data_IF_884562908847
#
_entry.id   IF_884562908847
#
_cell.length_a   1.000
_cell.length_b   1.000
_cell.length_c   1.000
_cell.angle_alpha   90.00
_cell.angle_beta   90.00
_cell.angle_gamma   90.00
#
_symmetry.space_group_name_H-M   'P 1'
#
loop_
_entity.id
_entity.type
_entity.pdbx_description
1 polymer ?
#
# COMPACT_ATOMS: atom_id res chain seq x y z
N UNK A 1 36.10 -36.86 -8.86
CA UNK A 1 35.06 -38.06 -9.07
C UNK A 1 34.98 -39.21 -8.95
N UNK A 2 33.73 -39.77 -7.92
CA UNK A 2 33.67 -41.25 -7.56
C UNK A 2 33.14 -41.49 -8.59
N UNK A 3 33.24 -43.51 -8.89
CA UNK A 3 33.35 -44.30 -9.78
C UNK A 3 31.78 -44.66 -9.43
N UNK A 4 30.98 -44.32 -8.74
CA UNK A 4 29.49 -45.43 -8.35
C UNK A 4 28.25 -43.82 -8.57
N UNK A 5 27.38 -44.05 -9.26
CA UNK A 5 26.09 -42.87 -10.26
C UNK A 5 25.74 -42.88 -8.34
N UNK A 6 25.87 -41.15 -8.31
CA UNK A 6 24.43 -40.19 -7.57
C UNK A 6 25.82 -39.19 -7.87
N UNK A 7 25.27 -37.97 -8.82
CA UNK A 7 25.67 -36.62 -8.46
C UNK A 7 25.75 -36.15 -7.09
N UNK A 8 26.99 -36.06 -6.53
CA UNK A 8 27.31 -35.42 -4.87
C UNK A 8 25.91 -34.63 -4.74
N UNK A 9 24.85 -34.93 -3.54
CA UNK A 9 23.86 -34.42 -3.55
C UNK A 9 24.86 -32.64 -2.75
N UNK A 10 24.23 -31.77 -3.49
CA UNK A 10 24.83 -30.75 -3.61
C UNK A 10 25.10 -30.66 -2.49
N UNK A 11 26.45 -30.05 -1.94
CA UNK A 11 26.83 -29.83 -0.47
C UNK A 11 26.18 -28.55 0.37
N UNK A 12 25.78 -28.75 1.50
CA UNK A 12 24.84 -27.89 2.27
C UNK A 12 25.17 -26.81 2.29
N UNK A 13 26.46 -26.46 2.39
CA UNK A 13 27.12 -25.25 2.38
C UNK A 13 27.14 -24.39 0.79
N UNK A 14 26.99 -25.29 -0.15
CA UNK A 14 26.78 -24.38 -1.50
C UNK A 14 25.23 -24.01 -1.50
N UNK A 15 24.29 -24.65 -1.34
CA UNK A 15 23.20 -24.71 -0.92
C UNK A 15 22.47 -23.15 -0.57
N UNK A 16 23.25 -23.86 0.60
CA UNK A 16 22.93 -22.15 1.61
C UNK A 16 23.77 -20.61 0.94
N UNK A 17 24.59 -20.77 0.15
CA UNK A 17 25.78 -19.97 -0.52
C UNK A 17 24.53 -19.34 -2.01
N UNK A 18 24.11 -20.47 -2.23
CA UNK A 18 22.84 -20.04 -3.41
C UNK A 18 21.63 -19.68 -3.28
N UNK A 19 21.00 -20.05 -2.05
CA UNK A 19 19.91 -19.70 -1.67
C UNK A 19 20.09 -18.06 -0.83
N UNK A 20 21.50 -18.12 -0.72
CA UNK A 20 22.04 -16.01 -0.16
C UNK A 20 22.02 -15.45 -1.28
N UNK A 21 22.75 -15.49 -2.77
CA UNK A 21 22.50 -15.48 -3.57
C UNK A 21 21.01 -15.06 -4.27
N UNK A 22 20.20 -15.99 -4.32
CA UNK A 22 18.72 -15.91 -4.77
C UNK A 22 18.59 -14.55 -4.02
N UNK A 23 18.14 -14.59 -2.48
CA UNK A 23 17.77 -13.69 -1.53
C UNK A 23 18.54 -12.14 -2.34
N UNK A 24 19.96 -12.23 -2.38
CA UNK A 24 20.20 -10.94 -2.50
C UNK A 24 19.74 -10.28 -3.90
N UNK A 25 19.76 -10.91 -4.96
CA UNK A 25 18.86 -10.92 -6.09
C UNK A 25 17.39 -9.96 -5.97
N UNK A 26 16.92 -10.91 -5.25
CA UNK A 26 15.49 -10.52 -4.88
C UNK A 26 15.44 -8.89 -4.31
N UNK A 27 16.37 -9.18 -2.87
CA UNK A 27 16.23 -7.80 -2.19
C UNK A 27 16.72 -6.55 -3.57
N UNK A 28 17.67 -6.57 -4.15
CA UNK A 28 17.97 -5.82 -5.38
C UNK A 28 16.93 -5.18 -6.55
N UNK A 29 16.08 -6.45 -6.67
CA UNK A 29 14.94 -6.03 -7.46
C UNK A 29 14.18 -5.23 -6.70
N UNK A 30 13.73 -5.59 -5.47
CA UNK A 30 13.14 -4.62 -4.72
C UNK A 30 13.75 -2.97 -4.26
N UNK A 31 14.65 -3.03 -4.70
CA UNK A 31 15.65 -1.93 -4.91
C UNK A 31 15.16 -0.70 -5.91
N UNK A 32 15.12 -1.78 -7.29
CA UNK A 32 14.84 -1.16 -8.19
C UNK A 32 13.00 -0.75 -8.53
N UNK A 33 12.20 -0.92 -7.92
CA UNK A 33 10.85 -0.82 -7.69
C UNK A 33 10.86 0.35 -6.63
N UNK A 34 11.50 0.16 -5.41
CA UNK A 34 11.70 2.00 -4.70
C UNK A 34 11.99 2.65 -5.50
N UNK A 35 12.81 2.52 -6.42
CA UNK A 35 13.41 3.88 -7.18
C UNK A 35 12.51 4.10 -8.65
N UNK A 36 11.43 3.00 -8.62
CA UNK A 36 10.84 3.14 -9.77
C UNK A 36 9.69 4.19 -9.35
N UNK A 37 9.16 4.18 -8.48
CA UNK A 37 8.19 4.31 -7.40
C UNK A 37 8.57 5.63 -6.93
N UNK A 38 9.78 6.56 -6.46
CA UNK A 38 9.86 7.23 -5.88
C UNK A 38 10.06 8.12 -6.96
N UNK A 39 10.70 7.92 -8.26
CA UNK A 39 10.36 8.65 -9.35
C UNK A 39 8.99 9.38 -9.97
N UNK A 40 8.22 8.02 -10.06
CA UNK A 40 7.40 8.71 -10.69
C UNK A 40 6.07 9.57 -9.34
N UNK A 41 6.51 8.87 -8.33
CA UNK A 41 6.17 10.14 -6.91
C UNK A 41 6.46 11.43 -6.83
N UNK A 42 7.66 11.93 -7.08
CA UNK A 42 8.42 13.33 -7.99
C UNK A 42 7.86 13.91 -8.95
N UNK A 43 7.52 12.96 -10.05
CA UNK A 43 6.56 13.73 -10.96
C UNK A 43 5.06 14.11 -10.70
N UNK A 44 4.41 13.43 -9.68
CA UNK A 44 2.83 13.53 -8.91
C UNK A 44 3.12 14.61 -8.09
N UNK A 45 4.56 14.91 -7.50
CA UNK A 45 4.19 16.32 -6.46
C UNK A 45 4.85 17.49 -7.81
N UNK A 46 5.12 17.11 -9.04
CA UNK A 46 5.23 18.72 -9.40
C UNK A 46 3.88 18.69 -10.42
N UNK A 47 3.08 18.15 -10.72
CA UNK A 47 1.81 18.13 -11.57
C UNK A 47 1.06 18.14 -10.14
N UNK A 48 1.01 17.87 -9.09
CA UNK A 48 0.23 18.54 -7.62
C UNK A 48 0.35 19.70 -7.69
N UNK A 49 1.76 20.71 -7.57
CA UNK A 49 1.84 22.11 -7.40
C UNK A 49 1.65 22.72 -8.63
N UNK A 50 1.43 22.49 -9.77
CA UNK A 50 1.18 22.65 -11.44
C UNK A 50 -0.49 22.66 -11.04
N UNK A 51 -1.02 21.96 -10.12
CA UNK A 51 -2.51 21.89 -9.95
C UNK A 51 -2.78 23.08 -9.12
N UNK A 52 -2.38 22.79 -7.84
CA UNK A 52 -2.26 24.06 -7.07
C UNK A 52 -2.46 25.18 -7.32
N UNK A 53 -1.23 25.83 -8.20
CA UNK A 53 -1.17 26.85 -8.62
C UNK A 53 -2.51 27.71 -9.96
N UNK A 54 -3.01 26.30 -9.97
CA UNK A 54 -4.26 26.84 -11.04
C UNK A 54 -5.38 26.71 -10.06
N UNK A 55 -5.65 26.25 -8.86
CA UNK A 55 -6.60 26.81 -7.40
C UNK A 55 -7.60 25.26 -7.74
N UNK A 56 -7.15 24.34 -8.86
CA UNK A 56 -7.54 22.77 -8.76
C UNK A 56 -7.59 21.88 -7.25
N UNK A 57 -8.47 22.42 -6.76
CA UNK A 57 -8.75 21.52 -5.05
C UNK A 57 -8.92 20.21 -5.86
N UNK A 58 -9.73 19.71 -6.46
CA UNK A 58 -10.26 18.42 -6.62
C UNK A 58 -9.18 17.65 -7.12
N UNK A 59 -8.24 17.88 -8.21
CA UNK A 59 -7.36 17.49 -8.70
C UNK A 59 -5.94 17.28 -8.06
N UNK A 60 -5.89 18.31 -7.16
CA UNK A 60 -4.97 18.03 -5.87
C UNK A 60 -5.19 16.63 -5.09
N UNK A 61 -6.26 16.93 -4.78
CA UNK A 61 -6.67 15.88 -3.79
C UNK A 61 -6.68 14.23 -3.93
N UNK A 62 -6.93 14.67 -5.65
CA UNK A 62 -6.59 13.24 -6.38
C UNK A 62 -5.24 12.54 -5.82
N UNK A 63 -3.81 13.75 -6.87
CA UNK A 63 -2.70 13.50 -6.65
C UNK A 63 -2.50 12.68 -5.48
N UNK A 64 -2.69 13.56 -4.18
CA UNK A 64 -2.43 13.50 -2.84
C UNK A 64 -2.81 11.91 -2.57
N UNK A 65 -3.74 11.90 -2.89
CA UNK A 65 -3.94 10.28 -2.63
C UNK A 65 -3.59 9.48 -3.31
N UNK A 66 -3.10 9.76 -4.84
CA UNK A 66 -1.82 8.87 -5.00
C UNK A 66 -0.09 9.18 -4.46
N UNK A 67 0.16 9.84 -4.04
CA UNK A 67 1.16 10.07 -3.47
C UNK A 67 1.55 9.03 -1.89
N UNK A 68 0.04 8.94 -0.94
CA UNK A 68 -0.43 8.45 0.25
C UNK A 68 0.15 6.75 -0.32
N UNK A 69 -0.57 6.51 -1.81
CA UNK A 69 -0.73 5.11 -2.09
C UNK A 69 0.75 4.79 -2.10
N UNK A 70 1.54 6.00 -2.60
CA UNK A 70 2.88 5.75 -3.54
C UNK A 70 3.76 5.11 -1.95
N UNK A 71 3.62 5.77 -1.28
CA UNK A 71 4.49 5.74 0.32
C UNK A 71 3.96 4.51 0.87
N UNK A 72 2.98 4.44 0.65
CA UNK A 72 2.40 3.32 1.25
C UNK A 72 2.99 2.13 0.98
N UNK A 73 2.93 2.00 -0.40
CA UNK A 73 3.66 0.52 -1.59
C UNK A 73 4.99 0.45 -1.22
N UNK A 74 5.85 1.97 -0.77
CA UNK A 74 7.01 1.83 -0.70
C UNK A 74 7.45 1.29 0.82
N UNK A 75 6.80 1.77 2.00
CA UNK A 75 6.66 1.04 2.83
C UNK A 75 6.76 -0.55 3.25
N UNK A 76 5.85 -0.88 2.37
CA UNK A 76 5.34 -2.28 2.41
C UNK A 76 6.83 -2.91 1.62
N UNK A 77 7.49 -2.38 0.65
CA UNK A 77 8.33 -2.87 0.17
C UNK A 77 9.56 -3.12 1.41
N UNK A 78 9.69 -1.94 2.03
CA UNK A 78 10.70 -2.09 2.71
C UNK A 78 10.74 -3.22 3.91
N UNK A 79 9.58 -3.15 4.48
CA UNK A 79 8.94 -4.25 5.17
C UNK A 79 9.63 -5.77 4.80
N UNK A 80 9.43 -5.90 3.34
CA UNK A 80 9.68 -7.19 2.19
C UNK A 80 11.12 -7.15 2.66
N UNK A 81 11.81 -6.00 2.24
CA UNK A 81 13.45 -5.77 2.48
C UNK A 81 14.19 -6.38 3.77
N UNK A 82 13.35 -6.13 4.79
CA UNK A 82 13.22 -6.44 5.88
C UNK A 82 13.27 -8.16 6.63
N UNK A 83 12.89 -8.92 5.79
CA UNK A 83 12.12 -10.21 6.34
C UNK A 83 13.30 -10.73 5.13
N UNK A 84 13.98 -10.31 4.24
CA UNK A 84 14.85 -10.49 3.52
C UNK A 84 16.02 -10.96 3.88
N UNK A 85 16.45 -9.96 4.69
CA UNK A 85 17.51 -9.39 5.17
C UNK A 85 17.29 -10.51 6.85
N UNK A 86 16.70 -10.18 7.50
CA UNK A 86 16.74 -11.71 8.57
C UNK A 86 16.96 -12.73 8.00
N UNK A 87 15.95 -13.66 6.82
CA UNK A 87 16.19 -14.94 6.35
C UNK A 87 17.99 -14.91 5.99
N UNK A 88 18.50 -13.69 5.04
CA UNK A 88 19.64 -13.83 4.56
C UNK A 88 20.81 -13.93 6.39
N UNK A 89 20.96 -13.22 7.11
CA UNK A 89 21.45 -12.80 8.33
C UNK A 89 21.07 -14.77 9.43
N UNK A 90 19.80 -15.21 9.44
CA UNK A 90 20.03 -16.95 9.84
C UNK A 90 20.52 -17.35 8.55
N UNK A 91 20.51 -17.74 7.60
CA UNK A 91 21.43 -18.44 6.57
C UNK A 91 23.15 -18.09 6.92
N UNK A 92 23.54 -17.06 6.97
CA UNK A 92 24.74 -17.26 7.58
C UNK A 92 25.24 -17.79 8.86
N UNK A 93 23.91 -17.77 9.63
CA UNK A 93 24.24 -18.62 11.02
C UNK A 93 24.09 -19.66 10.49
N UNK A 94 22.77 -20.51 9.72
CA UNK A 94 23.75 -22.00 9.32
C UNK A 94 24.84 -22.21 8.82
N UNK A 95 25.68 -21.30 8.12
CA UNK A 95 26.81 -21.94 8.01
C UNK A 95 27.63 -21.81 8.90
N UNK A 96 27.66 -20.83 9.65
CA UNK A 96 28.18 -21.32 11.24
C UNK A 96 27.88 -22.78 11.83
N UNK A 97 26.74 -22.97 12.25
CA UNK A 97 26.01 -23.86 12.38
C UNK A 97 27.10 -25.06 11.60
N UNK A 98 26.75 -25.42 10.20
CA UNK A 98 27.42 -26.56 9.46
C UNK A 98 28.40 -26.28 10.09
N UNK A 99 29.49 -25.45 10.20
CA UNK A 99 30.99 -26.08 10.53
C UNK A 99 30.86 -26.17 11.99
N UNK A 100 30.48 -26.46 13.03
CA UNK A 100 30.47 -26.46 14.24
C UNK A 100 29.61 -27.83 14.70
N UNK A 101 28.63 -27.91 13.95
CA UNK A 101 27.56 -29.08 14.26
C UNK A 101 27.84 -30.05 12.83
N UNK A 102 28.12 -29.57 12.17
CA UNK A 102 28.27 -30.86 10.45
C UNK A 102 27.08 -30.54 10.24
N UNK A 103 25.80 -30.44 10.62
CA UNK A 103 24.46 -30.32 9.96
C UNK A 103 23.60 -29.05 9.77
N UNK A 104 22.59 -28.25 9.39
CA UNK A 104 21.62 -27.70 9.18
C UNK A 104 20.66 -27.53 10.23
N UNK A 105 20.11 -26.95 10.92
CA UNK A 105 19.47 -26.88 11.69
C UNK A 105 18.39 -26.14 11.75
N UNK A 106 16.75 -26.69 12.06
CA UNK A 106 15.83 -25.92 11.80
C UNK A 106 15.65 -24.56 12.38
N UNK A 107 14.74 -23.63 11.32
CA UNK A 107 15.28 -22.03 12.64
C UNK A 107 13.18 -21.76 11.65
N UNK A 108 12.66 -21.09 13.10
CA UNK A 108 11.42 -21.02 13.10
C UNK A 108 11.38 -20.00 12.55
N UNK A 109 12.36 -18.68 12.69
CA UNK A 109 12.11 -17.37 12.11
C UNK A 109 12.58 -17.36 10.86
N UNK A 110 13.77 -18.25 9.98
CA UNK A 110 13.30 -18.48 8.63
C UNK A 110 12.02 -19.05 8.12
N UNK A 111 11.21 -19.70 9.07
CA UNK A 111 9.89 -20.06 8.05
C UNK A 111 9.11 -18.89 8.38
N UNK A 112 9.10 -18.36 9.15
CA UNK A 112 8.25 -16.94 9.73
C UNK A 112 8.37 -15.83 8.48
N UNK A 113 9.40 -15.73 8.33
CA UNK A 113 9.77 -14.31 7.70
C UNK A 113 9.50 -14.64 5.81
N UNK A 114 9.92 -16.37 5.50
CA UNK A 114 9.52 -17.16 4.66
C UNK A 114 8.06 -16.41 4.02
N UNK A 115 6.91 -16.95 5.40
CA UNK A 115 6.06 -16.96 5.03
C UNK A 115 5.41 -15.45 4.23
N UNK A 116 5.84 -14.61 5.31
CA UNK A 116 5.26 -13.20 4.95
C UNK A 116 5.85 -12.59 3.90
N UNK A 117 6.91 -13.18 3.33
CA UNK A 117 7.33 -12.94 2.06
C UNK A 117 6.71 -13.50 0.64
N UNK A 118 6.11 -14.83 1.03
CA UNK A 118 5.33 -15.66 -0.33
C UNK A 118 4.02 -14.83 -0.84
N UNK A 119 3.53 -13.79 0.68
CA UNK A 119 2.15 -13.09 0.69
C UNK A 119 2.92 -11.25 -0.39
N UNK A 120 4.00 -11.37 -0.63
CA UNK A 120 4.39 -10.29 -1.42
C UNK A 120 4.49 -10.55 -3.04
N UNK A 121 3.83 -10.64 -4.08
CA UNK A 121 3.62 -11.02 -5.72
C UNK A 121 4.72 -10.97 -6.12
N UNK A 122 6.05 -9.72 -5.97
CA UNK A 122 7.06 -9.67 -6.46
C UNK A 122 8.20 -10.32 -6.17
N UNK A 123 8.11 -11.08 -5.04
CA UNK A 123 8.95 -12.42 -4.52
C UNK A 123 8.30 -13.69 -4.10
N UNK A 124 6.99 -13.57 -4.54
CA UNK A 124 6.11 -14.58 -4.01
C UNK A 124 6.77 -16.44 -4.63
N UNK A 125 6.89 -16.06 -6.12
CA UNK A 125 7.14 -17.28 -6.95
C UNK A 125 8.96 -17.92 -6.29
N UNK A 126 9.77 -16.73 -6.38
CA UNK A 126 11.32 -17.40 -5.54
C UNK A 126 11.24 -17.40 -4.03
N UNK A 127 10.35 -17.28 -3.41
CA UNK A 127 10.25 -17.30 -2.19
C UNK A 127 9.73 -19.07 -1.55
N UNK A 128 8.23 -18.84 -2.62
CA UNK A 128 7.74 -20.35 -2.90
C UNK A 128 8.77 -21.21 -3.05
N UNK A 129 9.94 -21.28 -3.87
CA UNK A 129 10.93 -21.98 -4.67
C UNK A 129 12.11 -22.39 -3.53
N UNK A 130 12.68 -21.32 -2.95
CA UNK A 130 13.45 -21.07 -1.68
C UNK A 130 12.88 -22.07 -0.30
N UNK A 131 11.48 -21.81 -0.32
CA UNK A 131 11.10 -22.28 0.97
C UNK A 131 10.69 -24.04 0.91
N UNK A 132 10.71 -24.58 -0.83
CA UNK A 132 10.31 -26.15 -0.53
C UNK A 132 12.11 -26.59 -0.48
N UNK A 133 12.64 -25.69 -1.22
CA UNK A 133 14.09 -26.05 -1.28
C UNK A 133 14.70 -26.24 0.45
N UNK A 134 14.38 -25.29 1.24
CA UNK A 134 14.99 -25.22 3.09
C UNK A 134 13.99 -26.05 3.15
N UNK A 135 12.64 -27.00 2.71
CA UNK A 135 12.41 -27.77 3.93
C UNK A 135 12.84 -29.24 3.52
N UNK A 136 13.00 -29.61 2.00
CA UNK A 136 14.03 -29.95 1.92
C UNK A 136 15.07 -30.60 2.69
N UNK A 137 15.53 -29.38 3.00
CA UNK A 137 17.08 -29.09 3.58
C UNK A 137 16.98 -29.70 4.82
N UNK A 138 15.78 -29.70 5.72
CA UNK A 138 15.64 -29.54 7.26
C UNK A 138 15.54 -27.81 7.90
N UNK A 139 15.28 -27.23 7.12
CA UNK A 139 15.80 -25.65 7.96
C UNK A 139 14.39 -25.32 8.25
N UNK A 140 13.63 -25.53 7.37
CA UNK A 140 12.30 -25.00 7.51
C UNK A 140 11.11 -26.54 7.90
N UNK A 141 10.19 -26.54 8.65
CA UNK A 141 9.16 -27.43 8.99
C UNK A 141 8.07 -27.59 8.23
N UNK A 142 7.49 -28.40 7.26
CA UNK A 142 6.15 -28.26 6.72
C UNK A 142 4.92 -27.43 7.42
N UNK A 143 4.93 -26.20 6.46
CA UNK A 143 4.08 -25.33 6.88
C UNK A 143 2.63 -25.26 6.83
N UNK A 144 2.25 -26.16 8.12
CA UNK A 144 0.89 -25.95 8.27
C UNK A 144 -0.04 -24.68 8.13
N UNK A 145 -0.75 -25.13 7.02
CA UNK A 145 -1.39 -23.47 5.85
C UNK A 145 -2.10 -22.65 7.70
N UNK A 146 -1.31 -22.27 7.99
CA UNK A 146 -2.58 -21.28 9.57
C UNK A 146 -2.63 -19.58 8.45
N UNK A 147 -3.71 -20.12 7.89
CA UNK A 147 -3.85 -18.64 7.02
C UNK A 147 -5.01 -17.72 7.62
N UNK A 148 -4.97 -17.60 9.03
CA UNK A 148 -5.86 -17.03 9.97
C UNK A 148 -4.90 -15.75 10.50
N UNK A 149 -4.13 -15.12 9.93
CA UNK A 149 -3.60 -13.74 10.72
C UNK A 149 -4.04 -13.05 9.09
N UNK A 150 -4.98 -12.46 9.73
CA UNK A 150 -5.89 -11.79 8.59
C UNK A 150 -5.54 -10.87 7.97
N UNK A 151 -5.63 -9.74 6.64
CA UNK A 151 -5.30 -8.43 6.43
C UNK A 151 -6.31 -7.57 7.26
N UNK A 152 -5.89 -7.37 7.82
CA UNK A 152 -5.94 -6.11 9.19
C UNK A 152 -5.65 -4.80 8.38
N UNK A 153 -5.82 -4.41 7.62
CA UNK A 153 -4.55 -3.63 7.08
C UNK A 153 -5.91 -3.16 5.79
N UNK A 154 -6.93 -3.20 6.44
CA UNK A 154 -8.11 -2.62 4.96
C UNK A 154 -9.02 -2.10 5.47
N UNK A 155 -9.55 -1.82 6.49
CA UNK A 155 -10.88 -0.83 7.40
C UNK A 155 -10.52 0.31 8.20
N UNK A 156 -9.27 -0.21 8.85
CA UNK A 156 -8.74 1.03 9.87
C UNK A 156 -8.29 2.23 9.08
N UNK A 157 -8.44 1.95 7.77
CA UNK A 157 -7.12 3.66 7.32
C UNK A 157 -8.27 4.38 6.27
N UNK A 158 -9.20 4.74 6.49
CA UNK A 158 -10.07 5.42 5.78
C UNK A 158 -10.00 6.82 6.03
N UNK A 159 -10.37 6.93 7.69
CA UNK A 159 -9.97 8.04 8.23
C UNK A 159 -8.48 8.75 8.46
N UNK A 160 -7.72 7.47 8.92
CA UNK A 160 -6.42 7.64 8.70
C UNK A 160 -5.92 8.46 7.03
N UNK A 161 -6.47 7.89 6.15
CA UNK A 161 -5.93 8.56 4.80
C UNK A 161 -6.01 9.65 4.30
N UNK A 162 -7.96 10.48 5.09
CA UNK A 162 -7.90 11.52 4.97
C UNK A 162 -6.95 12.67 5.37
N UNK A 163 -6.71 12.44 6.66
CA UNK A 163 -5.81 12.88 7.34
C UNK A 163 -4.46 13.02 6.36
N UNK A 164 -3.78 12.33 6.39
CA UNK A 164 -2.27 11.59 5.48
C UNK A 164 -2.36 12.33 4.44
N UNK A 165 -3.69 12.18 3.64
CA UNK A 165 -3.94 13.38 2.06
C UNK A 165 -4.03 14.85 2.67
N UNK A 166 -4.70 15.50 3.70
CA UNK A 166 -5.02 16.91 4.14
C UNK A 166 -2.95 17.49 4.37
N UNK A 167 -2.52 16.32 5.17
CA UNK A 167 -0.79 16.62 5.36
C UNK A 167 -0.17 16.29 4.45
N UNK A 168 -0.14 15.80 3.11
CA UNK A 168 0.23 15.89 1.66
C UNK A 168 0.11 16.98 1.51
N UNK A 169 -1.08 17.07 1.17
CA UNK A 169 -1.47 18.33 0.20
C UNK A 169 -1.18 19.78 0.94
N UNK A 170 -0.97 19.96 2.27
CA UNK A 170 -0.33 21.13 3.23
C UNK A 170 1.34 21.01 2.67
N UNK A 171 1.57 19.50 3.23
CA UNK A 171 3.27 19.71 2.72
C UNK A 171 3.67 19.87 1.69
N UNK A 172 2.87 19.90 0.34
CA UNK A 172 3.67 19.95 -0.76
C UNK A 172 2.89 21.26 -1.51
N UNK A 173 2.14 21.87 -1.41
CA UNK A 173 1.24 22.92 -1.99
C UNK A 173 1.82 24.06 -0.52
N UNK A 174 2.68 23.79 0.65
CA UNK A 174 2.77 25.18 1.31
C UNK A 174 1.56 26.05 1.79
N UNK A 175 0.19 25.54 1.84
CA UNK A 175 -0.86 25.89 2.16
C UNK A 175 -1.34 26.70 1.06
N UNK A 176 -0.99 27.09 -0.22
CA UNK A 176 -1.39 27.76 -1.18
C UNK A 176 -2.87 27.54 -1.32
N UNK A 177 -3.42 26.30 -1.19
CA UNK A 177 -4.66 26.06 -1.33
C UNK A 177 -5.79 25.89 -0.14
N UNK A 178 -4.88 26.65 1.37
CA UNK A 178 -5.54 26.92 2.32
C UNK A 178 -6.12 28.86 2.01
N UNK A 179 -5.60 29.26 1.01
CA UNK A 179 -5.87 30.76 0.60
C UNK A 179 -7.09 31.17 -0.50
N UNK A 180 -6.86 29.69 -1.30
CA UNK A 180 -8.00 29.76 -2.46
C UNK A 180 -9.56 29.67 -1.79
N UNK A 181 -10.09 31.31 -1.56
CA UNK A 181 -11.48 30.67 -1.39
C UNK A 181 -12.18 29.85 -1.66
N UNK A 182 -12.85 28.73 -0.70
CA UNK A 182 -13.64 27.78 -0.69
C UNK A 182 -14.67 28.12 -2.38
N UNK A 183 -14.47 27.24 -2.78
CA UNK A 183 -15.14 26.93 -4.25
C UNK A 183 -16.67 27.61 -3.38
N UNK A 184 -16.69 28.45 -4.02
CA UNK A 184 -18.44 28.95 -3.98
C UNK A 184 -18.95 27.65 -3.94
N UNK A 185 -19.51 27.08 -3.11
CA UNK A 185 -20.79 26.37 -3.00
C UNK A 185 -22.02 26.91 -3.17
N UNK A 186 -22.03 27.59 -4.77
CA UNK A 186 -23.14 28.69 -5.09
C UNK A 186 -23.23 27.43 -5.53
N UNK A 187 -24.63 26.78 -4.93
CA UNK A 187 -25.79 26.08 -5.57
C UNK A 187 -26.05 27.03 -7.09
N UNK A 188 -26.12 26.06 -8.30
CA UNK A 188 -26.44 26.86 -9.16
C UNK A 188 -27.96 27.38 -8.75
N UNK A 189 -28.33 28.65 -8.76
CA UNK A 189 -29.37 29.27 -9.09
C UNK A 189 -30.64 28.70 -9.69
N UNK A 190 -31.44 27.77 -9.07
CA UNK A 190 -32.16 27.03 -9.54
C UNK A 190 -33.42 28.09 -9.76
N UNK A 191 -33.49 28.13 -11.34
CA UNK A 191 -34.67 29.30 -11.93
C UNK A 191 -35.59 29.33 -11.19
N UNK A 192 -35.96 30.54 -10.87
CA UNK A 192 -37.17 31.10 -10.02
C UNK A 192 -38.55 30.37 -10.54
N UNK A 193 -38.69 29.42 -9.48
CA UNK A 193 -40.47 29.09 -9.09
C UNK A 193 -40.49 30.55 -7.92
N UNK A 194 -41.54 31.58 -8.71
CA UNK A 194 -42.37 32.44 -8.37
C UNK A 194 -43.45 31.39 -7.25
N UNK A 195 -43.40 31.24 -6.09
CA UNK A 195 -43.67 31.13 -4.76
C UNK A 195 -44.54 32.05 -4.21
N UNK A 196 -45.46 31.85 -4.72
CA UNK A 196 -46.41 33.30 -3.64
C UNK A 196 -46.28 33.15 -2.52
N UNK A 197 -46.20 33.58 -1.92
CA UNK A 197 -45.80 34.19 -0.33
C UNK A 197 -47.44 35.04 -0.78
N UNK A 198 -48.70 34.56 -0.64
CA UNK A 198 -50.04 35.05 -0.47
C UNK A 198 -50.18 35.17 1.28
N UNK A 199 -49.98 37.05 1.47
CA UNK A 199 -50.47 37.43 2.65
C UNK A 199 -51.90 37.11 3.28
N UNK A 200 -52.13 36.49 4.30
CA UNK A 200 -53.68 36.24 4.89
C UNK A 200 -54.51 37.29 4.54
N UNK A 201 -54.22 38.98 4.08
CA UNK A 201 -54.81 39.93 3.78
C UNK A 201 -55.48 39.39 2.81
N UNK A 202 -55.09 39.34 1.70
CA UNK A 202 -54.68 38.22 0.37
C UNK A 202 -56.32 37.49 0.07
N UNK A 203 -56.04 36.40 0.65
CA UNK A 203 -56.83 35.55 0.89
C UNK A 203 -58.35 35.85 1.18
N UNK A 204 -58.49 36.92 2.01
CA UNK A 204 -60.40 37.20 3.03
C UNK A 204 -60.34 38.08 1.67
N UNK A 205 -59.83 39.14 1.33
CA UNK A 205 -60.01 39.79 -0.10
C UNK A 205 -60.53 38.96 -1.25
N UNK A 206 -60.17 37.85 -1.46
CA UNK A 206 -60.70 37.30 -2.52
C UNK A 206 -62.14 36.62 -1.64
N UNK A 207 -62.00 36.09 -0.97
CA UNK A 207 -62.94 35.62 -0.12
C UNK A 207 -64.46 36.10 -0.44
N UNK A 208 -63.96 37.62 -0.11
CA UNK A 208 -65.33 38.60 0.24
C UNK A 208 -65.21 39.02 -1.80
N UNK A 209 -65.04 39.62 -2.58
CA UNK A 209 -65.14 39.16 -3.96
C UNK A 209 -65.98 37.86 -4.94
N UNK A 210 -65.58 36.90 -4.16
CA UNK A 210 -66.27 35.41 -4.42
C UNK A 210 -67.70 35.28 -3.52
N UNK A 211 -67.75 36.18 -3.00
CA UNK A 211 -69.07 36.11 -1.95
C UNK A 211 -70.36 37.09 -2.83
N UNK A 212 -69.52 38.15 -3.59
CA UNK A 212 -70.52 39.52 -3.93
C UNK A 212 -70.98 38.96 -5.58
N UNK A 213 -70.28 37.55 -5.62
CA UNK A 213 -70.91 36.96 -7.19
C UNK A 213 -71.92 35.61 -7.01
N UNK A 214 -72.21 35.69 -5.67
CA UNK A 214 -72.91 34.74 -5.25
C UNK A 214 -74.32 35.24 -4.92
N UNK A 215 -74.69 36.43 -5.06
CA UNK A 215 -75.76 37.15 -4.42
C UNK A 215 -76.40 37.65 -5.72
#
# INVERSE_FOLDING_TARGET
MGLFGKSPEANPKDKVNEWCSKLRKESSQLDRQIRGIQREEEKVKRSMKDAAKKGDRDVCIVLAKEIVRSRKAVSKIYTSKAHINSISMQMKNQLATLRIAGALQRSTEVMKAMQQLIKIPEVAATMRDLSKEMMKAGIIEEMLEDTMEGVEDTEELEEAAQQEVDKVLWEITAGQLGKAPAAVTDSLPVPEAVGAVADEEDLEEMQSRLKALKS
#
